data_IF_231537799975
#
_entry.id   IF_231537799975
#
_cell.length_a   1.000
_cell.length_b   1.000
_cell.length_c   1.000
_cell.angle_alpha   90.00
_cell.angle_beta   90.00
_cell.angle_gamma   90.00
#
_symmetry.space_group_name_H-M   'P 1'
#
loop_
_entity.id
_entity.type
_entity.pdbx_description
1 polymer ?
#
# COMPACT_ATOMS: atom_id res chain seq x y z
N UNK A 1 -16.23 10.96 15.85
CA UNK A 1 -15.29 10.17 16.85
C UNK A 1 -13.69 10.38 15.28
N UNK A 2 -12.58 10.02 15.58
CA UNK A 2 -11.49 10.33 14.50
C UNK A 2 -11.26 8.89 14.12
N UNK A 3 -10.92 8.38 13.28
CA UNK A 3 -10.32 6.66 13.08
C UNK A 3 -9.68 6.68 11.70
N UNK A 4 -8.54 6.39 12.68
CA UNK A 4 -7.38 6.08 11.67
C UNK A 4 -7.46 4.67 11.25
N UNK A 5 -7.06 4.85 9.69
CA UNK A 5 -6.83 3.62 8.68
C UNK A 5 -5.69 3.23 8.13
N UNK A 6 -5.65 2.04 8.05
CA UNK A 6 -4.02 1.64 7.72
C UNK A 6 -4.39 1.59 5.96
N UNK A 7 -3.33 1.92 4.88
CA UNK A 7 -3.19 2.08 3.76
C UNK A 7 -2.74 0.89 3.49
N UNK A 8 -1.99 0.20 3.22
CA UNK A 8 -1.40 -0.75 2.41
C UNK A 8 -1.92 -2.33 3.03
N UNK A 9 -2.79 -3.00 2.02
CA UNK A 9 -3.67 -4.35 2.46
C UNK A 9 -4.61 -3.89 3.44
N UNK A 10 -5.08 -2.93 3.65
CA UNK A 10 -6.44 -2.73 4.60
C UNK A 10 -7.63 -1.94 3.47
N UNK A 11 -6.88 -1.33 2.31
CA UNK A 11 -7.82 -0.62 1.72
C UNK A 11 -7.34 -0.86 0.38
N UNK A 12 -5.93 -1.37 -0.37
CA UNK A 12 -5.47 -1.52 -1.25
C UNK A 12 -5.00 -2.99 -1.53
N UNK A 13 -4.39 -3.16 -2.73
CA UNK A 13 -3.93 -4.57 -2.53
C UNK A 13 -2.42 -4.54 -3.24
N UNK A 14 -1.91 -3.92 -2.04
CA UNK A 14 -0.32 -3.63 -2.23
C UNK A 14 0.24 -4.87 -2.40
N UNK A 15 0.05 -6.02 -1.10
CA UNK A 15 0.65 -7.28 -1.69
C UNK A 15 0.57 -7.53 -3.22
N UNK A 16 -0.77 -8.18 -3.58
CA UNK A 16 -1.20 -8.62 -4.84
C UNK A 16 0.06 -7.56 -5.92
N UNK A 17 0.11 -6.66 -5.48
CA UNK A 17 0.40 -5.82 -6.81
C UNK A 17 2.10 -5.63 -6.87
N UNK A 18 2.77 -5.94 -5.66
CA UNK A 18 4.01 -6.09 -5.44
C UNK A 18 4.69 -7.55 -5.84
N UNK A 19 3.49 -8.44 -5.60
CA UNK A 19 4.07 -9.74 -5.97
C UNK A 19 4.23 -9.81 -7.65
N UNK A 20 2.63 -8.90 -8.13
CA UNK A 20 2.93 -9.33 -9.91
C UNK A 20 4.03 -8.29 -10.40
N UNK A 21 4.46 -6.96 -9.87
CA UNK A 21 5.45 -6.48 -10.27
C UNK A 21 6.83 -7.38 -10.27
N UNK A 22 7.27 -7.66 -9.04
CA UNK A 22 8.32 -8.44 -8.96
C UNK A 22 8.84 -9.66 -9.91
N UNK A 23 7.61 -10.52 -9.60
CA UNK A 23 7.34 -11.72 -10.63
C UNK A 23 7.58 -10.83 -12.28
N UNK A 24 7.35 -9.96 -13.04
CA UNK A 24 7.51 -9.37 -14.10
C UNK A 24 8.92 -8.86 -14.44
N UNK A 25 9.16 -8.35 -13.14
CA UNK A 25 10.78 -7.32 -13.20
C UNK A 25 11.70 -8.73 -12.83
N UNK A 26 11.25 -9.41 -12.22
CA UNK A 26 12.17 -10.13 -11.67
C UNK A 26 12.83 -11.67 -11.88
N UNK A 27 11.78 -12.11 -12.35
CA UNK A 27 11.38 -13.78 -12.71
C UNK A 27 11.09 -14.49 -11.59
N UNK A 28 10.93 -14.46 -9.82
CA UNK A 28 10.82 -14.74 -9.16
C UNK A 28 8.86 -14.61 -8.81
N UNK A 29 8.49 -15.76 -8.75
CA UNK A 29 6.90 -15.67 -8.66
C UNK A 29 6.90 -16.08 -7.12
N UNK A 30 5.44 -15.61 -6.23
CA UNK A 30 5.48 -15.50 -4.89
C UNK A 30 4.12 -15.30 -5.18
N UNK A 31 3.03 -16.42 -4.84
CA UNK A 31 1.81 -16.21 -4.39
C UNK A 31 1.32 -15.36 -3.17
N UNK A 32 0.35 -14.68 -3.24
CA UNK A 32 -0.19 -13.52 -2.06
C UNK A 32 -0.29 -15.00 -0.84
N UNK A 33 -1.21 -15.26 -1.08
CA UNK A 33 -1.26 -16.71 -0.34
C UNK A 33 -0.50 -17.19 0.73
N UNK A 34 1.04 -17.11 0.06
CA UNK A 34 2.08 -18.07 0.73
C UNK A 34 2.57 -17.07 1.63
N UNK A 35 2.22 -15.67 2.09
CA UNK A 35 2.73 -14.70 2.85
C UNK A 35 2.53 -14.68 4.09
N UNK A 36 3.24 -15.43 5.33
CA UNK A 36 2.74 -15.30 6.63
C UNK A 36 3.39 -13.82 7.00
N UNK A 37 4.60 -13.20 6.99
CA UNK A 37 5.37 -12.53 7.58
C UNK A 37 5.82 -11.50 6.48
N UNK A 38 5.91 -10.46 6.84
CA UNK A 38 6.52 -9.24 5.93
C UNK A 38 7.63 -8.87 6.16
N UNK A 39 8.74 -10.50 5.75
CA UNK A 39 10.00 -10.23 5.20
C UNK A 39 10.10 -10.56 3.80
N UNK A 40 10.02 -9.91 3.07
CA UNK A 40 10.23 -9.39 1.23
C UNK A 40 11.18 -10.77 1.06
N UNK A 41 12.67 -10.27 1.92
CA UNK A 41 13.84 -11.50 1.49
C UNK A 41 13.72 -12.93 1.91
N UNK A 42 12.88 -12.97 2.55
CA UNK A 42 12.39 -14.31 2.35
C UNK A 42 11.98 -15.22 1.90
N UNK A 43 11.32 -14.64 1.19
CA UNK A 43 10.24 -15.41 -0.08
C UNK A 43 11.20 -15.15 -1.37
N UNK A 44 12.11 -13.95 -1.68
CA UNK A 44 12.33 -13.88 -3.02
C UNK A 44 13.94 -13.90 -2.85
N UNK A 45 14.36 -14.68 -1.56
CA UNK A 45 15.67 -15.59 -1.15
C UNK A 45 17.04 -14.58 -1.62
N UNK A 46 16.54 -13.23 -0.77
CA UNK A 46 17.91 -12.16 -1.08
C UNK A 46 18.02 -11.50 0.29
N UNK A 47 19.19 -10.75 0.23
CA UNK A 47 19.45 -9.98 2.07
C UNK A 47 18.59 -8.95 2.04
N UNK A 48 17.81 -9.10 3.70
CA UNK A 48 17.18 -7.99 3.76
C UNK A 48 17.31 -6.56 2.90
N UNK A 49 18.33 -5.87 3.08
CA UNK A 49 18.90 -4.78 2.36
C UNK A 49 18.52 -4.60 1.16
N UNK A 50 18.77 -5.92 0.24
CA UNK A 50 18.04 -5.77 -1.35
C UNK A 50 16.71 -5.46 -1.38
N UNK A 51 15.85 -6.76 -0.67
CA UNK A 51 14.54 -6.60 -0.19
C UNK A 51 13.80 -4.97 -0.37
N UNK A 52 14.52 -4.77 0.71
CA UNK A 52 13.85 -3.26 1.08
C UNK A 52 14.31 -2.20 -0.18
N UNK A 53 15.06 -2.08 -0.86
CA UNK A 53 16.08 -1.41 -1.56
C UNK A 53 14.58 -2.26 -3.21
N UNK A 54 14.47 -3.38 -2.98
CA UNK A 54 13.44 -3.38 -4.11
C UNK A 54 12.21 -2.99 -4.19
N UNK A 55 11.59 -2.97 -2.71
CA UNK A 55 10.52 -2.18 -2.39
C UNK A 55 10.20 -0.74 -2.55
N UNK A 56 11.28 -0.20 -2.25
CA UNK A 56 11.62 1.42 -2.28
C UNK A 56 11.86 1.76 -4.28
N UNK A 57 12.31 0.73 -4.72
CA UNK A 57 12.01 1.19 -5.88
C UNK A 57 10.54 0.67 -6.99
N UNK A 58 10.06 -0.09 -6.24
CA UNK A 58 8.29 -0.24 -6.32
C UNK A 58 7.75 1.37 -6.18
N UNK A 59 7.67 1.49 -4.61
CA UNK A 59 7.58 2.86 -4.51
C UNK A 59 7.17 3.68 -5.00
N UNK A 60 8.86 3.85 -5.85
CA UNK A 60 9.34 4.86 -6.84
C UNK A 60 8.53 5.06 -7.95
N UNK A 61 8.75 4.05 -8.82
CA UNK A 61 8.50 3.74 -9.70
C UNK A 61 7.27 3.22 -10.58
N UNK A 62 6.13 2.43 -9.43
CA UNK A 62 5.22 1.80 -9.82
C UNK A 62 3.68 3.02 -9.77
N UNK A 63 3.17 3.28 -10.84
CA UNK A 63 2.02 4.00 -11.12
C UNK A 63 1.16 3.89 -9.48
N UNK A 64 0.80 4.14 -8.42
CA UNK A 64 0.24 4.04 -7.47
C UNK A 64 -1.22 3.63 -7.87
N UNK A 65 -2.42 4.67 -8.91
CA UNK A 65 -3.14 4.57 -9.35
C UNK A 65 -3.68 3.19 -9.66
N UNK A 66 -2.62 2.08 -9.99
CA UNK A 66 -2.73 1.04 -10.68
C UNK A 66 -2.70 -0.22 -9.47
N UNK A 67 -2.75 0.21 -8.10
CA UNK A 67 -2.89 -0.53 -6.83
C UNK A 67 -4.56 -0.91 -6.87
N UNK A 68 -4.44 -1.65 -7.45
CA UNK A 68 -6.92 -1.39 -7.14
C UNK A 68 -7.07 -1.55 -5.47
N UNK A 69 -8.31 -1.18 -5.33
CA UNK A 69 -8.31 -0.95 -4.03
C UNK A 69 -9.19 -2.16 -3.98
N UNK A 70 -9.12 -2.75 -2.72
CA UNK A 70 -9.71 -3.96 -1.82
C UNK A 70 -11.73 -4.19 -2.31
N UNK A 71 -11.87 -5.09 -2.49
CA UNK A 71 -13.53 -5.47 -2.24
C UNK A 71 -14.10 -4.56 -1.58
N UNK A 72 -15.13 -3.20 -2.07
CA UNK A 72 -15.74 -2.77 -0.76
C UNK A 72 -15.35 -1.88 0.16
N UNK A 73 -13.80 -1.38 -0.08
CA UNK A 73 -13.04 -0.22 0.64
C UNK A 73 -13.82 1.00 0.32
N UNK A 74 -14.03 0.96 -0.86
CA UNK A 74 -14.23 2.57 -1.76
C UNK A 74 -15.58 3.00 -0.60
N UNK A 75 -16.33 1.81 -0.78
CA UNK A 75 -18.03 1.99 -0.04
C UNK A 75 -17.85 1.99 1.30
N UNK A 76 -17.09 0.95 2.11
CA UNK A 76 -16.92 1.32 3.77
C UNK A 76 -16.40 2.86 4.37
N UNK A 77 -15.33 3.27 3.44
CA UNK A 77 -14.65 4.50 3.28
C UNK A 77 -15.69 5.79 3.32
N UNK A 78 -16.52 5.54 2.53
CA UNK A 78 -17.31 6.29 1.82
C UNK A 78 -18.64 6.70 3.16
N UNK A 79 -19.12 5.22 3.61
CA UNK A 79 -20.16 5.36 4.75
C UNK A 79 -19.23 5.67 5.85
N UNK A 80 -18.31 5.43 6.42
CA UNK A 80 -17.56 5.65 7.65
C UNK A 80 -17.31 7.48 7.74
N UNK A 81 -17.22 8.03 6.41
CA UNK A 81 -16.67 9.55 6.28
C UNK A 81 -18.37 10.52 6.42
N UNK A 82 -19.26 9.39 6.90
CA UNK A 82 -20.69 10.41 6.54
C UNK A 82 -20.58 11.08 8.26
N UNK A 83 -20.26 10.45 9.18
CA UNK A 83 -20.55 10.17 10.73
C UNK A 83 -19.00 10.26 11.01
N UNK A 84 -17.98 10.22 11.04
CA UNK A 84 -16.84 10.02 11.49
C UNK A 84 -15.39 10.86 10.48
N UNK A 85 -14.18 11.85 11.19
CA UNK A 85 -13.74 12.33 10.73
C UNK A 85 -12.61 10.88 9.80
N UNK A 86 -12.23 10.55 9.25
CA UNK A 86 -10.89 9.29 8.63
C UNK A 86 -10.11 9.68 8.44
N UNK A 87 -9.04 9.58 8.79
CA UNK A 87 -7.67 9.70 8.41
C UNK A 87 -6.71 8.48 7.94
N UNK A 88 -5.76 8.79 7.52
CA UNK A 88 -5.00 7.41 6.88
C UNK A 88 -3.54 7.62 7.87
N UNK A 89 -3.64 6.32 8.19
CA UNK A 89 -1.77 6.41 8.94
C UNK A 89 -1.45 5.10 8.45
N UNK A 90 -0.49 5.33 7.78
CA UNK A 90 0.68 4.57 6.99
C UNK A 90 2.01 4.12 7.52
N UNK A 91 2.62 2.79 7.23
CA UNK A 91 3.99 2.97 7.73
C UNK A 91 4.88 3.21 6.32
N UNK A 92 4.45 3.58 4.91
CA UNK A 92 5.07 4.18 4.18
C UNK A 92 6.00 5.48 4.42
N UNK A 93 7.01 5.39 4.16
CA UNK A 93 8.67 6.65 4.34
C UNK A 93 7.67 8.03 4.01
N UNK A 94 7.78 9.19 4.79
CA UNK A 94 7.00 10.03 4.22
C UNK A 94 7.50 10.78 2.88
N UNK A 95 8.53 10.71 1.97
CA UNK A 95 9.11 10.82 0.74
C UNK A 95 7.89 10.47 -0.09
N UNK A 96 7.03 9.08 0.34
CA UNK A 96 6.01 8.66 -0.37
C UNK A 96 4.73 9.42 -0.44
N UNK A 97 4.49 10.26 0.24
CA UNK A 97 3.32 10.50 0.73
C UNK A 97 2.41 10.99 -0.23
N UNK A 98 3.36 11.68 -1.55
CA UNK A 98 2.12 11.87 -3.11
C UNK A 98 1.52 10.85 -3.30
N UNK A 99 2.54 9.52 -3.16
CA UNK A 99 1.77 8.64 -3.68
C UNK A 99 0.40 8.33 -2.98
N UNK A 100 0.43 8.37 -1.92
CA UNK A 100 -0.58 7.79 -0.87
C UNK A 100 -1.73 8.87 -1.25
N UNK A 101 -1.69 10.24 -1.79
CA UNK A 101 -2.25 11.09 -1.89
C UNK A 101 -3.03 11.16 -3.14
N UNK A 102 -1.83 11.15 -4.30
CA UNK A 102 -2.40 10.50 -5.27
C UNK A 102 -3.79 9.43 -5.54
N UNK A 103 -3.38 8.13 -4.80
CA UNK A 103 -4.08 6.98 -5.06
C UNK A 103 -5.36 7.34 -3.88
N UNK A 104 -5.36 8.22 -2.85
CA UNK A 104 -6.73 8.74 -2.63
C UNK A 104 -6.91 9.66 -3.27
N UNK A 105 -6.93 10.62 -4.22
CA UNK A 105 -7.74 11.37 -4.99
C UNK A 105 -8.38 10.56 -6.34
N UNK A 106 -7.44 9.68 -6.79
CA UNK A 106 -7.63 9.02 -8.13
C UNK A 106 -9.38 7.70 -8.17
N UNK A 107 -8.76 6.93 -6.39
CA UNK A 107 -9.66 6.04 -6.31
C UNK A 107 -10.80 6.61 -5.36
N UNK A 108 -10.83 7.27 -4.21
CA UNK A 108 -11.44 7.74 -3.22
C UNK A 108 -12.17 9.30 -3.52
N UNK A 109 -11.56 9.97 -4.29
CA UNK A 109 -11.87 11.22 -4.89
C UNK A 109 -12.20 12.29 -3.46
N UNK A 110 -11.14 12.43 -2.51
CA UNK A 110 -11.46 12.91 -1.60
C UNK A 110 -9.94 12.83 -1.05
N UNK A 111 -9.76 14.09 -0.45
CA UNK A 111 -8.78 14.30 -0.21
C UNK A 111 -8.60 14.08 1.66
N UNK A 112 -7.79 13.04 2.55
CA UNK A 112 -7.69 12.85 3.86
C UNK A 112 -6.56 13.37 4.36
N UNK A 113 -6.27 13.56 5.50
CA UNK A 113 -5.19 13.60 6.41
C UNK A 113 -4.78 12.59 6.16
N UNK A 114 -2.88 12.47 6.08
CA UNK A 114 -1.84 10.66 5.69
C UNK A 114 -1.10 11.08 6.96
N UNK A 115 -1.03 10.16 7.67
CA UNK A 115 -0.08 10.26 8.92
C UNK A 115 1.15 9.10 8.88
N UNK A 116 2.40 9.79 8.77
CA UNK A 116 3.09 8.57 8.61
C UNK A 116 3.90 8.22 9.69
N UNK A 117 3.50 6.92 10.11
CA UNK A 117 4.03 6.06 11.54
C UNK A 117 5.16 5.99 11.73
N UNK A 118 5.98 5.37 10.43
CA UNK A 118 7.19 5.04 11.17
C UNK A 118 8.53 6.26 10.32
N UNK A 119 8.11 7.38 10.50
CA UNK A 119 8.59 8.30 10.52
C UNK A 119 9.20 9.58 12.05
#
# INVERSE_FOLDING_TARGET
MKIGIDFDDVINEFTGSLMSYYHKKYGKKVNKEEILVWDWGLYWEIPREEAVRRVDIFHETYDVKNILPLEKAIVSLNELMKDHEVVIITSRPVRFKHKVEEWLDYHLKKKLKVIHAGD
#
